data_IF_878335880640
#
_entry.id   IF_878335880640
#
_cell.length_a   1.000
_cell.length_b   1.000
_cell.length_c   1.000
_cell.angle_alpha   90.00
_cell.angle_beta   90.00
_cell.angle_gamma   90.00
#
_symmetry.space_group_name_H-M   'P 1'
#
loop_
_entity.id
_entity.type
_entity.pdbx_description
1 polymer ?
#
# COMPACT_ATOMS: atom_id res chain seq x y z
N UNK A 1 23.79 -8.68 5.97
CA UNK A 1 22.19 -8.36 6.37
C UNK A 1 22.26 -6.60 7.36
N UNK A 2 22.83 -6.96 8.94
CA UNK A 2 22.34 -6.42 10.12
C UNK A 2 23.20 -5.34 10.10
N UNK A 3 24.67 -4.90 9.14
CA UNK A 3 25.23 -3.29 9.11
C UNK A 3 24.47 -2.94 8.10
N UNK A 4 23.91 -3.28 7.26
CA UNK A 4 22.88 -2.56 6.40
C UNK A 4 21.51 -2.14 6.99
N UNK A 5 21.24 -3.15 7.88
CA UNK A 5 19.62 -2.31 8.74
C UNK A 5 20.16 -1.20 9.56
N UNK A 6 21.16 -1.42 10.01
CA UNK A 6 21.62 -0.38 11.58
C UNK A 6 22.03 0.93 10.53
N UNK A 7 22.52 1.12 9.81
CA UNK A 7 23.25 1.96 8.44
C UNK A 7 21.39 2.91 7.88
N UNK A 8 20.58 1.60 7.58
CA UNK A 8 19.42 2.51 7.17
C UNK A 8 18.66 2.55 8.14
N UNK A 9 19.01 2.41 9.39
CA UNK A 9 18.17 3.11 10.39
C UNK A 9 18.47 4.48 11.09
N UNK A 10 19.88 4.02 11.17
CA UNK A 10 20.44 5.32 11.47
C UNK A 10 20.30 6.62 10.75
N UNK A 11 20.13 6.61 9.40
CA UNK A 11 19.94 7.60 8.20
C UNK A 11 18.62 7.49 7.68
N UNK A 12 17.53 7.35 8.13
CA UNK A 12 16.28 7.07 7.97
C UNK A 12 15.24 8.48 7.98
N UNK A 13 15.86 9.58 8.96
CA UNK A 13 15.77 11.05 8.81
C UNK A 13 15.84 11.41 7.73
N UNK A 14 16.72 11.09 6.61
CA UNK A 14 16.75 11.22 5.58
C UNK A 14 16.06 10.67 4.27
N UNK A 15 15.42 10.03 4.62
CA UNK A 15 13.89 9.70 3.98
C UNK A 15 13.01 10.53 4.03
N UNK A 16 12.24 10.91 2.66
CA UNK A 16 11.03 11.28 2.35
C UNK A 16 9.85 10.81 3.81
N UNK A 17 9.33 12.16 4.12
CA UNK A 17 8.03 12.10 4.94
C UNK A 17 7.15 11.18 4.47
N UNK A 18 5.84 11.06 5.28
CA UNK A 18 5.02 10.47 4.68
C UNK A 18 3.78 11.55 3.87
N UNK A 19 3.54 11.54 2.94
CA UNK A 19 2.84 12.76 1.82
C UNK A 19 1.88 13.50 2.88
N UNK A 20 1.52 14.60 2.97
CA UNK A 20 0.74 14.93 3.28
C UNK A 20 -0.94 14.91 3.54
N UNK A 21 -1.44 14.92 4.45
CA UNK A 21 -2.66 14.09 4.58
C UNK A 21 -3.14 12.80 4.49
N UNK A 22 -2.01 11.88 4.24
CA UNK A 22 -2.22 10.55 4.30
C UNK A 22 -2.55 10.00 5.81
N UNK A 23 -1.74 10.45 6.72
CA UNK A 23 -2.29 9.95 7.99
C UNK A 23 -3.76 9.91 8.38
N UNK A 24 -4.19 10.94 8.15
CA UNK A 24 -5.92 11.39 8.33
C UNK A 24 -6.74 10.45 7.41
N UNK A 25 -6.14 9.89 6.36
CA UNK A 25 -6.73 8.79 5.41
C UNK A 25 -6.85 7.49 6.08
N UNK A 26 -5.48 7.11 6.50
CA UNK A 26 -5.48 6.01 7.20
C UNK A 26 -6.41 5.92 8.50
N UNK A 27 -6.16 7.13 8.95
CA UNK A 27 -7.46 7.52 10.71
C UNK A 27 -8.63 6.73 10.36
N UNK A 28 -8.90 7.74 8.89
CA UNK A 28 -10.84 7.82 8.40
C UNK A 28 -11.14 6.07 7.86
N UNK A 29 -9.93 5.30 7.33
CA UNK A 29 -9.99 3.66 6.83
C UNK A 29 -10.28 3.46 8.30
N UNK A 30 -9.54 2.87 9.05
CA UNK A 30 -9.46 2.53 10.35
C UNK A 30 -10.98 3.24 11.83
N UNK A 31 -10.99 4.04 11.37
CA UNK A 31 -12.31 4.81 12.54
C UNK A 31 -13.66 4.31 11.66
N UNK A 32 -13.79 3.39 10.50
CA UNK A 32 -14.79 3.07 9.56
C UNK A 32 -14.49 1.67 9.62
N UNK A 33 -13.98 1.02 10.51
CA UNK A 33 -14.03 -0.67 11.08
C UNK A 33 -12.81 -1.25 9.59
N UNK A 34 -12.30 -1.18 8.65
CA UNK A 34 -12.55 -1.40 7.54
C UNK A 34 -10.54 -1.44 7.96
N UNK A 35 -9.91 -2.82 7.36
CA UNK A 35 -8.74 -3.29 7.67
C UNK A 35 -7.39 -3.23 6.61
N UNK A 36 -6.64 -2.57 7.45
CA UNK A 36 -5.50 -2.37 6.77
C UNK A 36 -4.69 -3.37 6.13
N UNK A 37 -3.73 -3.86 5.27
CA UNK A 37 -2.02 -4.42 5.18
C UNK A 37 -1.26 -3.53 4.05
N UNK A 38 0.05 -3.88 4.28
CA UNK A 38 1.06 -3.13 3.48
C UNK A 38 1.65 -4.49 2.93
N UNK A 39 1.33 -4.89 1.06
CA UNK A 39 2.26 -5.46 0.65
C UNK A 39 3.97 -4.47 0.05
N UNK A 40 4.67 -5.05 -0.02
CA UNK A 40 6.10 -4.22 -0.18
C UNK A 40 7.14 -5.01 -0.86
N UNK A 41 7.57 -4.54 -1.92
CA UNK A 41 8.94 -5.29 -2.29
C UNK A 41 10.58 -5.29 -1.29
N UNK A 42 10.30 -4.01 -0.01
CA UNK A 42 11.00 -4.33 0.02
C UNK A 42 11.58 -4.89 1.58
N UNK A 43 12.94 -5.56 1.94
CA UNK A 43 12.97 -6.53 2.80
C UNK A 43 12.60 -6.03 4.52
N UNK A 44 12.05 -7.57 4.64
CA UNK A 44 11.45 -7.55 6.02
C UNK A 44 12.42 -6.39 7.29
N UNK A 45 13.32 -6.20 7.12
CA UNK A 45 13.86 -5.53 7.95
C UNK A 45 13.84 -3.68 7.28
N UNK A 46 14.07 -3.55 6.86
CA UNK A 46 13.77 -2.37 5.98
C UNK A 46 12.36 -1.80 6.05
N UNK A 47 11.20 -2.56 5.45
CA UNK A 47 9.91 -2.13 5.73
C UNK A 47 9.45 -2.02 7.08
N UNK A 48 10.08 -3.25 8.04
CA UNK A 48 9.41 -2.76 9.32
C UNK A 48 10.71 -1.65 10.48
N UNK A 49 11.67 -0.96 9.97
CA UNK A 49 11.83 0.53 10.06
C UNK A 49 11.44 1.13 9.62
N UNK A 50 11.05 0.90 8.28
CA UNK A 50 10.11 2.16 7.94
C UNK A 50 8.65 2.75 8.51
N UNK A 51 8.03 1.57 8.95
CA UNK A 51 6.75 1.63 9.33
C UNK A 51 6.56 1.96 10.86
N UNK A 52 7.71 1.24 11.41
CA UNK A 52 7.92 2.44 12.63
C UNK A 52 8.54 3.79 12.91
N UNK A 53 9.43 4.24 12.14
CA UNK A 53 9.83 5.56 11.79
C UNK A 53 9.00 6.30 11.33
N UNK A 54 8.14 6.07 10.92
CA UNK A 54 6.88 6.66 9.57
C UNK A 54 5.70 6.89 10.59
N UNK A 55 5.33 6.20 11.67
CA UNK A 55 4.34 6.05 12.89
C UNK A 55 3.32 5.52 12.13
N UNK A 56 3.91 4.81 11.24
CA UNK A 56 2.14 4.11 10.42
C UNK A 56 2.27 2.93 11.29
N UNK A 57 2.74 2.31 11.70
CA UNK A 57 2.38 0.87 12.54
C UNK A 57 1.22 0.32 13.12
N UNK A 58 0.68 1.30 14.27
CA UNK A 58 -0.46 1.58 14.54
C UNK A 58 -1.72 0.86 13.61
N UNK A 59 -1.73 1.45 12.28
CA UNK A 59 -2.87 1.35 10.88
C UNK A 59 -2.91 -0.15 10.31
N UNK A 60 -1.76 -1.02 10.49
CA UNK A 60 -1.65 -1.97 9.48
C UNK A 60 -1.28 -3.03 10.26
N UNK A 61 -2.51 -4.18 9.98
CA UNK A 61 -2.30 -5.76 10.96
C UNK A 61 -1.49 -6.64 10.16
N UNK A 62 -1.44 -6.54 8.70
CA UNK A 62 -0.79 -7.40 8.05
C UNK A 62 0.49 -6.68 7.57
N UNK A 63 1.61 -6.77 7.29
CA UNK A 63 2.69 -6.16 6.66
C UNK A 63 3.20 -8.02 5.77
N UNK A 64 3.21 -7.65 4.30
CA UNK A 64 4.16 -8.34 3.84
C UNK A 64 5.06 -7.85 3.11
N UNK A 65 6.71 -8.51 3.01
CA UNK A 65 7.58 -7.93 2.76
C UNK A 65 8.21 -8.38 1.61
N UNK A 66 8.69 -8.35 0.55
CA UNK A 66 9.83 -9.19 -0.14
C UNK A 66 10.32 -9.99 0.45
N UNK A 67 10.42 -11.06 -0.39
CA UNK A 67 11.64 -12.41 0.15
C UNK A 67 12.44 -12.87 -0.84
N UNK A 68 13.53 -13.32 -0.84
CA UNK A 68 14.79 -13.57 -1.53
C UNK A 68 14.17 -14.67 -2.89
N UNK A 69 13.31 -15.49 -2.27
CA UNK A 69 12.18 -15.92 -3.19
C UNK A 69 11.19 -15.91 -4.17
N UNK A 70 11.23 -14.59 -4.33
CA UNK A 70 10.62 -13.38 -5.03
C UNK A 70 9.09 -13.15 -4.31
N UNK A 71 8.02 -11.61 -4.00
CA UNK A 71 7.60 -11.86 -3.40
C UNK A 71 6.37 -11.20 -4.86
N UNK A 72 5.25 -12.43 -5.20
CA UNK A 72 4.19 -12.08 -6.34
C UNK A 72 2.79 -11.91 -5.24
N UNK A 73 3.04 -10.12 -5.50
CA UNK A 73 2.04 -9.27 -4.60
C UNK A 73 0.53 -10.20 -5.24
N UNK A 74 0.11 -10.60 -6.11
CA UNK A 74 -1.06 -11.24 -6.21
C UNK A 74 -1.76 -12.27 -5.22
N UNK A 75 -0.68 -12.74 -5.27
CA UNK A 75 -0.64 -14.29 -4.14
C UNK A 75 -1.10 -13.80 -2.58
N UNK A 76 -0.22 -12.65 -2.63
CA UNK A 76 -0.03 -12.37 -0.91
C UNK A 76 -1.73 -11.28 -1.19
N UNK A 77 -2.42 -10.59 -1.87
CA UNK A 77 -3.68 -10.01 -1.18
C UNK A 77 -4.53 -11.24 -1.75
N UNK A 78 -4.70 -12.11 -2.04
CA UNK A 78 -5.27 -13.65 -2.17
C UNK A 78 -5.40 -13.98 -0.75
N UNK A 79 -3.97 -14.59 -0.30
CA UNK A 79 -3.72 -14.78 1.29
C UNK A 79 -4.03 -13.97 2.49
N UNK A 80 -4.00 -12.49 2.22
CA UNK A 80 -4.46 -11.49 2.82
C UNK A 80 -6.32 -11.74 3.14
N UNK A 81 -7.32 -11.69 1.82
CA UNK A 81 -8.39 -12.35 1.75
C UNK A 81 -8.91 -12.99 2.35
N UNK A 82 -7.80 -14.45 2.23
CA UNK A 82 -8.14 -15.78 2.82
C UNK A 82 -8.30 -15.54 4.50
N UNK A 83 -6.75 -14.61 5.07
CA UNK A 83 -6.86 -14.31 6.79
C UNK A 83 -7.82 -13.68 6.96
N UNK A 84 -8.52 -12.27 6.57
CA UNK A 84 -9.46 -11.55 6.50
C UNK A 84 -10.90 -12.27 6.33
N UNK A 85 -10.76 -13.42 6.18
CA UNK A 85 -12.15 -14.63 5.63
C UNK A 85 -13.15 -13.06 4.61
N UNK A 86 -12.83 -12.52 3.86
CA UNK A 86 -13.55 -11.58 3.15
C UNK A 86 -13.38 -12.52 1.47
N UNK A 87 -14.03 -12.46 0.29
CA UNK A 87 -13.67 -12.63 -0.77
C UNK A 87 -12.65 -11.56 -1.49
N UNK A 88 -11.96 -11.95 -2.58
CA UNK A 88 -10.77 -10.62 -2.83
C UNK A 88 -11.53 -9.50 -3.73
N UNK A 89 -12.61 -9.79 -4.45
CA UNK A 89 -13.20 -8.65 -5.05
C UNK A 89 -13.73 -7.32 -4.03
N UNK A 90 -13.81 -7.43 -2.30
CA UNK A 90 -13.78 -6.48 -1.59
C UNK A 90 -12.59 -6.27 -1.20
N UNK A 91 -11.61 -6.15 -1.67
CA UNK A 91 -10.39 -5.75 -1.51
C UNK A 91 -9.86 -4.74 -2.61
N UNK A 92 -9.75 -3.65 -1.86
CA UNK A 92 -8.54 -2.32 -2.95
C UNK A 92 -7.39 -2.54 -2.73
N UNK A 93 -6.78 -2.78 -3.82
CA UNK A 93 -5.60 -2.99 -3.58
C UNK A 93 -4.83 -1.24 -4.41
N UNK A 94 -4.06 -0.54 -3.47
CA UNK A 94 -3.77 0.63 -3.79
C UNK A 94 -2.19 0.76 -4.21
N UNK A 95 -1.75 1.33 -5.58
CA UNK A 95 -0.01 1.63 -5.40
C UNK A 95 0.07 2.09 -6.72
N UNK A 96 1.16 2.56 -6.62
CA UNK A 96 2.26 3.62 -7.75
C UNK A 96 2.53 3.33 -8.53
N UNK A 97 2.77 1.86 -9.56
CA UNK A 97 3.47 1.50 -10.00
C UNK A 97 2.14 0.47 -10.73
N UNK A 98 2.64 0.26 -12.07
CA UNK A 98 2.35 -0.65 -13.42
C UNK A 98 1.68 -1.96 -12.34
N UNK A 99 3.10 -2.34 -12.07
CA UNK A 99 2.50 -3.73 -11.55
C UNK A 99 1.58 -3.73 -10.10
N UNK A 100 1.68 -3.01 -9.41
CA UNK A 100 0.27 -2.83 -8.51
C UNK A 100 -0.81 -2.91 -9.15
N UNK A 101 -1.19 -2.48 -10.35
CA UNK A 101 -2.23 -2.63 -10.93
C UNK A 101 -2.28 -3.89 -11.44
N UNK A 102 -1.46 -4.27 -12.42
CA UNK A 102 -1.47 -5.54 -12.96
C UNK A 102 -1.60 -6.72 -11.83
N UNK A 103 -1.02 -7.31 -10.70
CA UNK A 103 -1.19 -7.50 -9.36
C UNK A 103 -2.19 -7.64 -9.16
N UNK A 104 -3.07 -6.73 -8.74
CA UNK A 104 -4.22 -6.44 -7.98
C UNK A 104 -5.36 -7.10 -8.88
N UNK A 105 -5.39 -6.89 -10.38
CA UNK A 105 -6.41 -6.98 -11.18
C UNK A 105 -6.21 -8.84 -10.91
N UNK A 106 -4.96 -9.49 -11.33
CA UNK A 106 -4.52 -10.63 -11.47
C UNK A 106 -4.99 -11.35 -9.77
N UNK A 107 -5.10 -10.30 -9.16
CA UNK A 107 -5.58 -11.34 -7.48
C UNK A 107 -7.01 -10.91 -7.70
N UNK A 108 -7.29 -10.23 -8.80
CA UNK A 108 -8.94 -10.00 -8.60
C UNK A 108 -9.51 -8.76 -7.69
N UNK A 109 -8.39 -8.32 -7.07
CA UNK A 109 -8.84 -7.16 -6.05
C UNK A 109 -9.29 -6.02 -7.12
N UNK A 110 -9.77 -5.05 -6.92
CA UNK A 110 -10.38 -3.36 -7.30
C UNK A 110 -8.64 -2.76 -7.06
N UNK A 111 -8.30 -2.78 -8.70
CA UNK A 111 -6.99 -1.85 -8.58
C UNK A 111 -6.96 -0.66 -8.67
N UNK A 112 -6.10 0.06 -7.97
CA UNK A 112 -6.69 1.55 -7.30
C UNK A 112 -4.88 2.08 -7.58
N UNK A 113 -4.98 3.33 -8.20
CA UNK A 113 -3.76 3.94 -9.07
C UNK A 113 -3.40 5.39 -8.19
N UNK A 114 -2.49 4.87 -7.10
CA UNK A 114 -1.68 6.23 -6.46
C UNK A 114 -0.76 7.19 -7.44
N UNK A 115 -1.65 8.15 -7.91
CA UNK A 115 -1.07 8.74 -9.09
C UNK A 115 -0.43 10.19 -8.34
N UNK A 116 -0.40 10.36 -7.08
CA UNK A 116 0.00 11.60 -6.72
C UNK A 116 1.37 12.07 -6.28
N UNK A 117 2.13 11.03 -6.75
CA UNK A 117 3.63 11.26 -6.20
C UNK A 117 4.06 11.92 -7.92
N UNK A 118 5.24 12.72 -7.42
CA UNK A 118 5.61 13.39 -8.57
C UNK A 118 6.63 12.27 -9.75
N UNK A 119 7.03 11.17 -9.20
CA UNK A 119 7.41 10.28 -9.95
C UNK A 119 6.45 9.48 -10.65
N UNK A 120 5.23 9.21 -10.13
CA UNK A 120 4.23 7.98 -10.79
C UNK A 120 4.00 9.08 -12.46
N UNK A 121 4.06 7.36 -12.61
CA UNK A 121 3.94 7.58 -14.86
C UNK A 121 2.37 7.62 -14.73
N UNK A 122 1.88 8.86 -15.07
CA UNK A 122 0.22 8.89 -15.20
C UNK A 122 -0.68 8.34 -16.19
N UNK A 123 0.26 8.11 -17.13
CA UNK A 123 -0.02 8.03 -18.91
C UNK A 123 -0.04 6.28 -18.61
N UNK A 124 1.16 5.68 -18.34
CA UNK A 124 0.97 4.47 -17.93
C UNK A 124 0.36 3.92 -16.74
N UNK A 125 -0.12 4.43 -15.89
CA UNK A 125 -1.15 4.07 -14.80
C UNK A 125 -2.46 3.49 -15.72
N UNK A 126 -3.09 4.72 -16.05
CA UNK A 126 -4.04 4.89 -16.96
C UNK A 126 -4.48 3.63 -17.93
N UNK A 127 -3.23 3.86 -19.07
CA UNK A 127 -3.03 2.35 -20.07
C UNK A 127 -3.57 1.34 -18.82
N UNK A 128 -2.56 1.07 -17.75
CA UNK A 128 -2.70 -0.32 -17.35
C UNK A 128 -4.29 -0.44 -16.63
N UNK A 129 -5.45 0.23 -16.84
CA UNK A 129 -6.94 0.47 -16.44
C UNK A 129 -7.17 -0.40 -14.98
N UNK A 130 -6.83 0.84 -14.11
CA UNK A 130 -7.03 0.88 -12.72
C UNK A 130 -8.64 1.01 -12.54
N UNK A 131 -9.25 0.66 -11.38
CA UNK A 131 -10.88 1.14 -11.62
C UNK A 131 -10.57 2.39 -11.17
N UNK A 132 -10.27 3.06 -10.25
CA UNK A 132 -9.75 4.48 -10.32
C UNK A 132 -8.52 4.65 -10.02
N UNK A 133 -8.12 5.76 -10.65
CA UNK A 133 -6.93 7.06 -10.65
C UNK A 133 -6.75 8.30 -9.78
N UNK A 134 -6.07 8.03 -8.74
CA UNK A 134 -6.07 9.32 -8.09
C UNK A 134 -4.63 10.66 -7.79
N UNK A 135 -4.94 11.59 -8.42
CA UNK A 135 -3.94 12.54 -9.01
C UNK A 135 -3.35 13.56 -7.59
N UNK A 136 -4.30 13.43 -6.13
CA UNK A 136 -4.26 14.04 -5.00
C UNK A 136 -4.69 13.15 -4.09
N UNK A 137 -4.29 13.48 -2.71
CA UNK A 137 -4.64 12.40 -1.51
C UNK A 137 -5.91 13.13 -1.24
N UNK A 138 -6.53 14.50 -1.60
CA UNK A 138 -7.89 15.06 -1.17
C UNK A 138 -8.55 14.44 -2.15
N UNK A 139 -8.28 14.13 -3.20
CA UNK A 139 -9.27 12.78 -4.13
C UNK A 139 -9.49 11.50 -3.50
N UNK A 140 -8.57 11.10 -3.36
CA UNK A 140 -8.10 9.97 -2.49
C UNK A 140 -9.16 9.97 -1.58
N UNK A 141 -9.28 10.63 -0.72
CA UNK A 141 -9.53 10.46 0.65
C UNK A 141 -11.08 10.67 0.42
N UNK A 142 -11.88 11.65 -0.03
CA UNK A 142 -13.14 11.37 -0.88
C UNK A 142 -13.39 10.55 -1.42
N UNK A 143 -13.03 10.06 -2.18
CA UNK A 143 -13.36 8.71 -2.89
C UNK A 143 -13.58 7.50 -1.18
N UNK A 144 -12.41 7.48 -0.53
CA UNK A 144 -12.18 6.70 0.39
C UNK A 144 -13.52 6.74 1.58
N UNK A 145 -14.39 7.87 1.66
CA UNK A 145 -15.81 8.26 2.49
C UNK A 145 -16.69 7.78 1.67
N UNK A 146 -16.57 7.75 0.59
CA UNK A 146 -17.90 6.81 -0.29
C UNK A 146 -17.49 5.16 -0.60
N UNK A 147 -16.70 4.62 -0.82
CA UNK A 147 -16.65 3.86 -1.23
C UNK A 147 -16.24 2.33 -0.68
N UNK A 148 -14.76 2.92 0.71
CA UNK A 148 -14.86 1.73 1.33
C UNK A 148 -15.94 1.55 3.13
N UNK A 149 -16.29 0.49 2.69
CA UNK A 149 -17.22 0.10 4.06
C UNK A 149 -16.56 -1.12 4.66
N UNK A 150 -16.46 -1.17 5.65
CA UNK A 150 -16.27 -2.72 6.58
C UNK A 150 -16.66 -4.19 6.35
#
# INVERSE_FOLDING_TARGET
MERFLAEYEANHDTCPAPFEGIDDVLRRIDERGARLAIITGKGAGSAAISIRRLGLARYFDIVRSGSADGLVKADQIREIATIWDVPVERLAYVGDTIHDIEHAQEAGAAAIAAAWAATANREALAQAGPRALFTSIEAFASWVEHDVCP
#
